data_IF_021991244974
#
_entry.id   IF_021991244974
#
_cell.length_a   1.000
_cell.length_b   1.000
_cell.length_c   1.000
_cell.angle_alpha   90.00
_cell.angle_beta   90.00
_cell.angle_gamma   90.00
#
_symmetry.space_group_name_H-M   'P 1'
#
loop_
_entity.id
_entity.type
_entity.pdbx_description
1 polymer ?
#
# COMPACT_ATOMS: atom_id res chain seq x y z
N UNK A 1 4.48 13.19 -2.18
CA UNK A 1 5.39 12.47 -2.89
C UNK A 1 4.89 11.49 -4.52
N UNK A 2 5.36 11.18 -5.75
CA UNK A 2 4.92 10.43 -6.64
C UNK A 2 6.28 9.63 -6.82
N UNK A 3 5.40 8.36 -6.54
CA UNK A 3 5.72 7.11 -6.92
C UNK A 3 5.85 6.06 -8.06
N UNK A 4 7.07 6.31 -8.76
CA UNK A 4 6.92 5.33 -9.92
C UNK A 4 7.34 3.75 -10.06
N UNK A 5 7.20 3.51 -10.94
CA UNK A 5 7.92 2.09 -11.15
C UNK A 5 9.70 2.14 -10.96
N UNK A 6 9.87 1.20 -9.93
CA UNK A 6 11.50 0.77 -9.53
C UNK A 6 11.62 -0.34 -10.63
N UNK A 7 12.95 0.71 -10.73
CA UNK A 7 14.07 0.17 -11.52
C UNK A 7 14.91 -1.29 -11.18
N UNK A 8 15.06 -1.33 -9.60
CA UNK A 8 15.89 -2.36 -9.35
C UNK A 8 15.77 -2.62 -7.96
N UNK A 9 16.17 -2.82 -6.66
CA UNK A 9 15.75 -3.42 -5.41
C UNK A 9 17.44 -2.56 -4.64
N UNK A 10 18.40 -2.58 -5.32
CA UNK A 10 19.66 -2.04 -4.82
C UNK A 10 19.89 -0.85 -4.48
N UNK A 11 19.32 0.16 -5.77
CA UNK A 11 19.54 1.49 -5.81
C UNK A 11 18.20 2.45 -5.76
N UNK A 12 17.44 1.65 -6.48
CA UNK A 12 15.72 2.28 -6.76
C UNK A 12 14.74 2.27 -5.41
N UNK A 13 14.82 1.45 -4.64
CA UNK A 13 14.28 0.63 -3.95
C UNK A 13 14.00 1.66 -2.27
N UNK A 14 12.84 2.62 -2.48
CA UNK A 14 12.52 3.51 -0.96
C UNK A 14 13.13 2.81 0.33
N UNK A 15 12.07 1.36 0.32
CA UNK A 15 11.79 0.61 1.48
C UNK A 15 13.37 -0.59 1.61
N UNK A 16 14.05 -0.60 0.37
CA UNK A 16 15.92 -1.06 1.12
C UNK A 16 16.50 -0.14 1.26
N UNK A 17 16.66 1.22 0.59
CA UNK A 17 17.13 2.35 0.87
C UNK A 17 17.20 2.89 2.39
N UNK A 18 15.89 2.89 3.31
CA UNK A 18 15.49 3.77 3.72
C UNK A 18 15.08 2.20 5.03
N UNK A 19 16.05 2.71 6.13
CA UNK A 19 15.51 2.70 7.68
C UNK A 19 14.22 2.99 7.87
N UNK A 20 13.26 2.52 7.80
CA UNK A 20 11.30 2.29 8.15
C UNK A 20 11.52 2.28 9.24
N UNK A 21 12.18 1.45 10.43
CA UNK A 21 12.21 0.82 11.62
C UNK A 21 11.80 1.34 12.43
N UNK A 22 10.28 1.26 13.07
CA UNK A 22 10.71 1.78 14.80
C UNK A 22 10.10 3.39 14.50
N UNK A 23 9.33 3.32 13.16
CA UNK A 23 8.50 5.20 13.09
C UNK A 23 7.24 5.53 14.20
N UNK A 24 7.97 6.02 14.96
CA UNK A 24 7.07 7.05 16.14
C UNK A 24 6.63 8.27 15.95
N UNK A 25 5.87 9.30 16.86
CA UNK A 25 5.71 10.67 16.34
C UNK A 25 6.48 11.57 16.55
N UNK A 26 7.74 10.89 17.58
CA UNK A 26 9.07 11.57 18.30
C UNK A 26 10.34 11.55 17.10
N UNK A 27 10.05 10.43 16.28
CA UNK A 27 11.09 10.12 15.33
C UNK A 27 11.33 10.20 14.38
N UNK A 28 9.73 10.67 13.92
CA UNK A 28 9.57 10.99 12.53
C UNK A 28 10.43 11.32 11.39
N UNK A 29 11.04 12.80 12.26
CA UNK A 29 11.94 13.55 11.32
C UNK A 29 12.89 13.06 10.68
N UNK A 30 13.69 12.33 11.63
CA UNK A 30 14.42 11.52 11.17
C UNK A 30 14.65 9.82 10.75
N UNK A 31 13.37 9.19 10.86
CA UNK A 31 13.16 7.97 10.07
C UNK A 31 12.69 8.37 8.58
N UNK A 32 11.87 9.41 8.72
CA UNK A 32 10.96 10.22 7.10
C UNK A 32 11.81 11.05 6.62
N UNK A 33 13.23 10.66 6.33
CA UNK A 33 14.16 11.18 5.32
C UNK A 33 13.68 10.73 3.81
N UNK A 34 13.69 11.30 2.65
CA UNK A 34 13.14 11.27 1.81
C UNK A 34 14.52 11.24 1.00
N UNK A 35 15.61 10.26 0.36
CA UNK A 35 16.08 10.45 -0.28
C UNK A 35 15.47 10.77 -1.48
N UNK A 36 16.67 11.16 -2.84
CA UNK A 36 16.13 11.56 -4.10
C UNK A 36 16.04 10.46 -5.08
N UNK A 37 15.25 9.49 -5.06
CA UNK A 37 14.97 8.02 -5.69
C UNK A 37 14.25 8.61 -7.04
N UNK A 38 14.19 8.23 -7.88
CA UNK A 38 14.05 8.07 -9.37
C UNK A 38 12.47 7.37 -8.85
N UNK A 39 12.67 6.33 -8.65
CA UNK A 39 11.41 5.63 -7.71
C UNK A 39 10.40 6.73 -6.71
N UNK A 40 11.13 7.15 -6.09
CA UNK A 40 10.56 8.25 -5.35
C UNK A 40 10.94 9.05 -5.28
N UNK A 41 10.04 10.43 -5.83
CA UNK A 41 10.41 11.65 -6.42
C UNK A 41 10.18 12.01 -5.08
N UNK A 42 10.07 13.32 -4.47
CA UNK A 42 9.21 14.61 -3.94
C UNK A 42 8.30 15.15 -4.92
N UNK A 43 7.22 15.59 -4.05
CA UNK A 43 6.12 15.86 -4.63
C UNK A 43 6.95 17.17 -5.33
N UNK A 44 6.83 17.42 -6.48
CA UNK A 44 7.08 18.72 -7.63
C UNK A 44 6.53 19.59 -7.09
N UNK A 45 7.20 21.01 -6.40
CA UNK A 45 5.82 22.35 -6.77
C UNK A 45 5.66 22.53 -7.89
N UNK A 46 3.58 22.66 -7.24
CA UNK A 46 3.38 23.23 -8.70
C UNK A 46 3.39 24.19 -9.68
N UNK A 47 3.47 23.76 -10.69
CA UNK A 47 3.89 24.96 -11.95
C UNK A 47 2.71 26.17 -11.70
N UNK A 48 2.90 27.08 -12.04
CA UNK A 48 2.10 28.42 -11.70
C UNK A 48 0.63 28.41 -12.20
N UNK A 49 0.72 27.60 -13.30
CA UNK A 49 -0.89 27.21 -14.07
C UNK A 49 -1.51 26.15 -13.29
N UNK A 50 -1.15 25.54 -12.61
CA UNK A 50 -1.94 23.89 -11.71
C UNK A 50 -2.06 24.41 -10.89
N UNK A 51 -3.61 24.92 -10.37
CA UNK A 51 -3.77 25.21 -9.40
C UNK A 51 -4.16 23.92 -8.28
N UNK A 52 -3.08 24.58 -6.68
CA UNK A 52 -3.13 23.77 -6.00
C UNK A 52 -4.39 22.66 -5.28
N UNK A 53 -4.64 21.39 -5.65
CA UNK A 53 -5.45 20.86 -4.97
C UNK A 53 -5.78 21.30 -3.74
N UNK A 54 -7.10 21.94 -3.14
CA UNK A 54 -7.43 22.45 -2.45
C UNK A 54 -8.27 21.66 -1.24
N UNK A 55 -8.24 20.88 -0.52
CA UNK A 55 -8.63 19.97 0.65
C UNK A 55 -10.09 20.29 0.79
N UNK A 56 -11.11 19.56 0.12
CA UNK A 56 -12.38 19.78 0.44
C UNK A 56 -12.71 20.32 1.69
N UNK A 57 -13.58 21.05 1.91
CA UNK A 57 -13.63 21.07 3.33
C UNK A 57 -15.42 20.41 3.80
N UNK A 58 -15.58 19.30 2.85
CA UNK A 58 -16.25 18.45 3.07
C UNK A 58 -16.29 17.10 3.58
N UNK A 59 -14.72 16.83 3.59
CA UNK A 59 -14.02 15.85 4.84
C UNK A 59 -13.31 16.11 5.47
N UNK A 60 -13.08 17.60 6.08
CA UNK A 60 -12.85 17.68 7.27
C UNK A 60 -14.11 17.36 8.56
N UNK A 61 -15.52 18.14 7.54
CA UNK A 61 -16.62 18.03 8.59
C UNK A 61 -17.00 16.31 8.99
N UNK A 62 -16.49 15.45 7.78
CA UNK A 62 -16.85 13.43 7.57
C UNK A 62 -15.41 13.14 9.22
N UNK A 63 -14.49 13.60 9.12
CA UNK A 63 -13.19 13.70 10.01
C UNK A 63 -13.63 13.88 11.54
N UNK A 64 -14.06 15.06 11.87
CA UNK A 64 -14.40 15.86 12.83
C UNK A 64 -15.81 14.76 13.58
N UNK A 65 -16.80 14.25 13.03
CA UNK A 65 -17.23 13.27 13.04
C UNK A 65 -17.03 11.58 13.35
N UNK A 66 -15.69 11.28 13.07
CA UNK A 66 -15.48 10.20 13.17
C UNK A 66 -14.20 9.92 14.73
N UNK A 67 -14.42 11.06 15.41
CA UNK A 67 -13.43 11.17 16.97
C UNK A 67 -14.46 10.50 17.84
N UNK A 68 -15.58 9.61 17.41
CA UNK A 68 -15.44 8.56 18.32
C UNK A 68 -14.93 7.14 18.02
N UNK A 69 -13.87 6.36 18.91
CA UNK A 69 -13.60 5.32 18.75
C UNK A 69 -14.04 4.28 17.59
N UNK A 70 -13.92 4.48 16.29
CA UNK A 70 -14.41 3.37 15.80
C UNK A 70 -13.56 1.95 16.08
N UNK A 71 -14.48 1.24 17.08
CA UNK A 71 -14.26 0.28 17.30
C UNK A 71 -13.61 -0.77 15.68
N UNK A 72 -12.75 -0.54 15.46
CA UNK A 72 -12.12 -1.53 14.63
C UNK A 72 -11.41 -2.37 15.46
N UNK A 73 -11.80 -3.23 15.90
CA UNK A 73 -11.30 -4.27 16.32
C UNK A 73 -10.74 -5.33 15.19
N UNK A 74 -9.50 -5.33 14.83
CA UNK A 74 -8.59 -5.72 14.15
C UNK A 74 -9.89 -7.56 14.15
N UNK A 75 -9.78 -7.53 12.50
CA UNK A 75 -10.65 -9.45 12.37
C UNK A 75 -9.72 -9.93 12.10
N UNK A 76 -8.94 -10.88 13.37
CA UNK A 76 -8.08 -11.84 13.24
C UNK A 76 -8.69 -12.90 12.45
N UNK A 77 -9.31 -12.74 11.30
CA UNK A 77 -10.08 -14.21 11.06
C UNK A 77 -8.54 -15.08 10.59
N UNK A 78 -8.82 -16.46 11.19
CA UNK A 78 -7.61 -17.39 10.41
C UNK A 78 -7.93 -17.21 9.08
N UNK A 79 -6.73 -17.41 8.04
CA UNK A 79 -7.20 -17.55 7.14
C UNK A 79 -7.98 -18.59 6.27
N UNK A 80 -9.01 -18.27 5.38
CA UNK A 80 -9.99 -18.76 5.34
C UNK A 80 -9.40 -20.32 4.30
N UNK A 81 -9.26 -21.31 4.71
CA UNK A 81 -9.00 -22.37 4.01
C UNK A 81 -9.35 -22.67 3.40
N UNK A 82 -9.41 -22.73 1.55
CA UNK A 82 -10.06 -23.68 0.50
C UNK A 82 -10.19 -24.83 0.27
N UNK A 83 -11.40 -25.84 0.01
CA UNK A 83 -11.23 -26.75 0.03
C UNK A 83 -10.94 -26.91 -1.48
N UNK A 84 -10.19 -28.30 -1.82
CA UNK A 84 -10.06 -28.52 -3.26
C UNK A 84 -11.26 -28.83 -4.08
N UNK A 85 -12.31 -28.64 -4.16
CA UNK A 85 -13.10 -28.85 -5.06
C UNK A 85 -13.32 -26.66 -5.06
N UNK A 86 -13.24 -25.92 -4.02
CA UNK A 86 -13.49 -24.58 -3.98
C UNK A 86 -12.56 -24.34 -5.02
N UNK A 87 -11.01 -24.89 -4.44
CA UNK A 87 -9.89 -24.21 -5.19
C UNK A 87 -10.15 -24.02 -6.60
N UNK A 88 -10.40 -25.98 -7.38
CA UNK A 88 -11.01 -25.82 -8.33
C UNK A 88 -11.86 -24.77 -9.41
N UNK A 89 -12.63 -24.75 -8.08
CA UNK A 89 -14.10 -24.00 -8.85
C UNK A 89 -13.66 -22.69 -9.18
N UNK A 90 -12.49 -22.11 -8.01
CA UNK A 90 -12.17 -20.82 -8.44
C UNK A 90 -10.86 -20.59 -10.00
N UNK A 91 -9.98 -21.56 -9.84
CA UNK A 91 -9.04 -21.75 -11.17
C UNK A 91 -9.99 -21.83 -12.59
N UNK A 92 -11.33 -22.39 -12.72
CA UNK A 92 -12.32 -22.58 -13.73
C UNK A 92 -12.54 -21.46 -14.20
N UNK A 93 -13.29 -20.68 -12.66
CA UNK A 93 -14.06 -19.48 -12.92
C UNK A 93 -13.22 -18.24 -13.53
N UNK A 94 -11.56 -17.88 -12.77
CA UNK A 94 -10.88 -16.76 -13.27
C UNK A 94 -10.23 -17.51 -14.79
N UNK A 95 -10.58 -18.51 -15.11
CA UNK A 95 -9.76 -18.87 -16.59
C UNK A 95 -8.87 -18.63 -16.46
N UNK A 96 -8.06 -19.11 -15.56
CA UNK A 96 -6.41 -18.92 -15.44
C UNK A 96 -5.82 -20.29 -16.06
N UNK A 97 -4.86 -20.11 -16.74
CA UNK A 97 -3.49 -20.48 -17.55
C UNK A 97 -2.96 -21.23 -16.53
N UNK A 98 -2.34 -22.84 -16.87
CA UNK A 98 -1.95 -23.60 -15.83
C UNK A 98 -0.80 -22.94 -14.58
N UNK A 99 0.29 -22.01 -15.50
CA UNK A 99 1.13 -21.46 -14.70
C UNK A 99 0.64 -20.58 -13.40
N UNK A 100 -0.38 -20.06 -13.82
CA UNK A 100 -0.88 -19.03 -12.79
C UNK A 100 -1.74 -19.89 -11.61
N UNK A 101 -2.57 -20.92 -12.10
CA UNK A 101 -3.18 -22.10 -11.35
C UNK A 101 -1.96 -22.53 -10.20
N UNK A 102 -1.10 -22.84 -10.81
CA UNK A 102 0.30 -23.47 -9.61
C UNK A 102 0.56 -22.34 -8.96
N UNK A 103 0.71 -21.35 -9.22
CA UNK A 103 0.93 -20.20 -8.02
C UNK A 103 -0.07 -20.00 -7.44
N UNK A 104 -0.97 -20.14 -7.55
CA UNK A 104 -2.21 -19.60 -6.70
C UNK A 104 -2.35 -20.82 -5.87
N UNK A 105 -2.23 -22.37 -5.82
CA UNK A 105 -2.20 -23.35 -4.94
C UNK A 105 -1.22 -23.38 -4.38
N UNK A 106 -0.21 -23.35 -4.57
CA UNK A 106 1.34 -22.52 -3.80
C UNK A 106 1.33 -21.43 -2.83
N UNK A 107 0.31 -20.08 -2.90
CA UNK A 107 -0.52 -19.51 -1.93
C UNK A 107 -1.27 -20.03 -0.95
N UNK A 108 -1.53 -20.91 -1.18
CA UNK A 108 -2.73 -21.50 -0.35
C UNK A 108 -2.15 -22.88 0.59
N UNK A 109 -0.92 -23.58 0.59
CA UNK A 109 -0.69 -24.36 0.86
C UNK A 109 0.96 -23.76 1.92
#
# INVERSE_FOLDING_TARGET
>A
MVWRELRNHSDDCYFCSCNVQGFNRKNKKHIVLYPNLDSAIRPVPHGPDVPKPIASKEIENVISSVSEESNFTPDFREPEVFNQSELNDLIRDLHLPKAASELLVKSIY
#
